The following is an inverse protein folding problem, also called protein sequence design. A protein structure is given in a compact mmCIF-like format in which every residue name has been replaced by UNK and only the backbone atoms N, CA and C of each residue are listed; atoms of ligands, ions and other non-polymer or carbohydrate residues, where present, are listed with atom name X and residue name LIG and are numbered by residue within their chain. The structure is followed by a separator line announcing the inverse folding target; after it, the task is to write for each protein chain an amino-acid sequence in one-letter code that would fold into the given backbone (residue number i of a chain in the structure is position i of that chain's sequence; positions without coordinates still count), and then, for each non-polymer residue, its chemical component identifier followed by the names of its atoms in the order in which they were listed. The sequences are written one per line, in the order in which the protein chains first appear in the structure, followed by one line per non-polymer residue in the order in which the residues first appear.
data_IF_387852957945
#
_entry.id   IF_387852957945
#
_cell.length_a   1.000
_cell.length_b   1.000
_cell.length_c   1.000
_cell.angle_alpha   90.00
_cell.angle_beta   90.00
_cell.angle_gamma   90.00
#
_symmetry.space_group_name_H-M   'P 1'
#
loop_
_entity.id
_entity.type
_entity.pdbx_description
1 polymer ?
#
# COMPACT_ATOMS: atom_id res chain seq x y z
N UNK A 1 -5.90 -28.21 5.42
CA UNK A 1 -4.89 -27.83 5.49
C UNK A 1 -4.73 -26.64 6.66
N UNK A 2 -3.87 -26.63 7.37
CA UNK A 2 -3.04 -25.40 8.16
C UNK A 2 -3.45 -24.07 7.47
N UNK A 3 -3.76 -22.78 8.10
CA UNK A 3 -4.04 -22.01 7.97
C UNK A 3 -2.35 -21.19 8.03
N UNK A 4 -1.99 -20.36 7.21
CA UNK A 4 -0.59 -20.17 6.80
C UNK A 4 -1.01 -18.29 7.40
N UNK A 5 0.24 -17.84 8.36
CA UNK A 5 0.38 -16.36 8.75
C UNK A 5 2.06 -16.32 7.89
N UNK A 6 1.79 -14.73 7.44
CA UNK A 6 2.96 -14.47 6.81
C UNK A 6 3.10 -12.86 7.29
N UNK A 7 3.83 -12.76 8.01
CA UNK A 7 4.32 -11.34 8.66
C UNK A 7 5.20 -10.47 7.89
N UNK A 8 4.98 -8.63 7.62
CA UNK A 8 5.70 -8.36 6.95
C UNK A 8 6.61 -7.83 7.87
N UNK A 9 8.17 -7.87 6.83
CA UNK A 9 9.43 -7.45 7.14
C UNK A 9 9.84 -5.71 7.01
N UNK A 10 9.14 -5.23 7.69
CA UNK A 10 9.40 -3.61 7.17
C UNK A 10 11.15 -3.23 6.94
N UNK A 11 11.98 -3.83 7.09
CA UNK A 11 13.52 -3.44 6.93
C UNK A 11 13.97 -4.00 5.63
N UNK A 12 13.20 -4.37 4.59
CA UNK A 12 12.76 -5.34 3.27
C UNK A 12 11.83 -4.74 2.54
N UNK A 13 10.94 -3.69 3.12
CA UNK A 13 9.89 -3.13 2.36
C UNK A 13 9.49 -2.21 2.32
N UNK A 14 9.00 -1.63 1.06
CA UNK A 14 8.66 0.14 0.90
C UNK A 14 7.62 0.56 0.36
N UNK A 15 7.00 1.41 0.43
CA UNK A 15 5.74 1.45 0.26
C UNK A 15 5.86 2.78 -0.50
N UNK A 16 5.76 3.35 -1.93
CA UNK A 16 6.09 4.89 -2.58
C UNK A 16 4.36 5.30 -3.35
N UNK A 17 4.52 6.39 -3.63
CA UNK A 17 3.68 6.87 -4.59
C UNK A 17 4.20 8.34 -5.34
N UNK A 18 3.46 8.50 -6.05
CA UNK A 18 3.71 8.85 -7.30
C UNK A 18 2.60 10.13 -7.69
N UNK A 19 2.61 11.31 -8.43
CA UNK A 19 1.56 12.40 -8.69
C UNK A 19 2.12 13.37 -9.43
N UNK A 20 1.57 13.80 -10.34
CA UNK A 20 1.73 14.75 -10.97
C UNK A 20 1.60 16.40 -10.61
N UNK A 21 2.80 17.13 -10.68
CA UNK A 21 2.82 18.72 -10.25
C UNK A 21 3.00 19.33 -11.36
N UNK A 22 1.78 20.11 -11.99
CA UNK A 22 1.65 21.32 -12.90
C UNK A 22 1.77 20.45 -14.44
N UNK A 23 1.42 19.10 -14.04
CA UNK A 23 1.78 18.19 -15.35
C UNK A 23 2.62 17.54 -16.30
N UNK A 24 4.02 18.59 -15.44
CA UNK A 24 5.37 18.89 -16.34
C UNK A 24 6.24 17.70 -15.03
N UNK A 25 5.92 18.12 -13.77
CA UNK A 25 6.78 16.90 -13.26
C UNK A 25 6.02 16.00 -11.83
N UNK A 26 7.25 15.13 -11.18
CA UNK A 26 6.69 14.01 -10.46
C UNK A 26 7.02 14.39 -9.29
N UNK A 27 6.05 14.01 -8.03
CA UNK A 27 6.18 14.78 -6.79
C UNK A 27 6.24 12.88 -6.14
N UNK A 28 7.44 12.48 -5.52
CA UNK A 28 7.44 11.21 -5.43
C UNK A 28 7.26 11.10 -3.67
N UNK A 29 6.73 10.30 -3.07
CA UNK A 29 6.38 10.01 -1.48
C UNK A 29 6.69 8.57 -1.43
N UNK A 30 6.71 8.75 0.08
CA UNK A 30 6.97 7.38 0.85
C UNK A 30 6.48 7.35 1.86
N UNK A 31 5.54 6.22 2.74
CA UNK A 31 5.45 6.19 4.44
C UNK A 31 5.88 4.97 4.72
N UNK A 32 6.77 5.92 5.74
CA UNK A 32 7.84 5.53 6.62
C UNK A 32 7.45 4.44 8.05
N UNK A 33 6.40 4.21 8.19
CA UNK A 33 5.52 3.30 8.89
C UNK A 33 4.82 2.41 8.68
N UNK A 34 4.75 1.62 8.28
CA UNK A 34 3.54 0.50 8.09
C UNK A 34 3.41 -1.18 8.45
N UNK A 35 2.36 -1.94 8.12
CA UNK A 35 2.62 -3.25 8.50
C UNK A 35 1.21 -3.87 7.79
N UNK A 36 1.57 -5.02 7.49
CA UNK A 36 0.47 -5.94 7.03
C UNK A 36 0.77 -7.42 7.41
N UNK A 37 -0.26 -7.99 7.31
CA UNK A 37 -0.52 -9.43 7.41
C UNK A 37 -1.02 -10.26 6.07
N UNK A 38 -0.45 -11.10 6.01
CA UNK A 38 -0.94 -12.12 5.16
C UNK A 38 -1.41 -13.29 5.68
N UNK A 39 -2.71 -13.96 5.17
CA UNK A 39 -2.83 -15.29 5.77
C UNK A 39 -3.72 -16.24 4.86
N UNK A 40 -2.45 -17.24 4.47
CA UNK A 40 -2.91 -18.25 3.29
C UNK A 40 -2.73 -20.00 3.58
N UNK A 41 -3.34 -20.52 2.89
CA UNK A 41 -3.76 -21.55 2.99
C UNK A 41 -2.81 -22.84 2.21
N UNK A 42 -1.79 -22.94 3.42
CA UNK A 42 -0.34 -23.20 2.99
C UNK A 42 0.53 -22.42 2.46
N UNK A 43 0.94 -22.87 1.19
CA UNK A 43 1.61 -21.39 -0.04
C UNK A 43 0.79 -21.35 -1.17
N UNK A 44 -0.62 -21.35 -0.92
CA UNK A 44 -1.55 -21.17 -1.73
C UNK A 44 -1.80 -19.74 -1.46
N UNK A 45 -1.17 -18.60 -2.62
CA UNK A 45 -1.87 -17.41 -2.46
C UNK A 45 -3.58 -17.24 -3.22
N UNK A 46 -4.19 -17.27 -3.76
CA UNK A 46 -5.14 -17.27 -4.45
C UNK A 46 -6.32 -16.93 -3.60
N UNK A 47 -5.79 -17.49 -2.11
CA UNK A 47 -7.21 -17.80 -0.86
C UNK A 47 -6.48 -16.81 -0.39
N UNK A 48 -5.98 -15.75 -0.17
CA UNK A 48 -4.86 -14.91 0.85
C UNK A 48 -5.89 -13.90 0.76
N UNK A 49 -5.79 -14.52 2.88
CA UNK A 49 -6.47 -12.74 3.09
C UNK A 49 -5.48 -11.65 3.37
N UNK A 50 -5.09 -10.27 2.73
CA UNK A 50 -4.24 -9.17 2.93
C UNK A 50 -4.81 -8.06 4.21
N UNK A 51 -3.97 -7.93 5.35
CA UNK A 51 -4.49 -6.75 5.55
C UNK A 51 -3.24 -5.95 6.05
N UNK A 52 -3.79 -4.39 5.32
CA UNK A 52 -2.26 -3.70 5.37
C UNK A 52 -3.00 -2.25 6.40
N UNK A 53 -1.81 -1.78 7.25
CA UNK A 53 -2.12 -0.56 7.35
C UNK A 53 -0.75 0.42 7.39
N UNK A 54 -0.86 1.60 6.77
CA UNK A 54 -0.01 2.66 7.03
C UNK A 54 -0.43 4.09 7.95
N UNK A 55 0.80 4.43 8.73
CA UNK A 55 0.48 5.40 9.48
C UNK A 55 0.62 6.80 8.58
N UNK A 56 -0.28 7.43 7.83
CA UNK A 56 -0.52 8.98 7.53
C UNK A 56 0.87 9.52 7.88
N UNK A 57 0.85 10.13 9.47
CA UNK A 57 2.21 11.04 9.59
C UNK A 57 3.82 10.44 9.65
N UNK A 58 3.84 8.93 8.95
CA UNK A 58 5.11 8.99 8.35
C UNK A 58 5.25 9.19 7.33
N UNK A 59 4.29 10.23 6.72
CA UNK A 59 4.51 10.21 5.28
C UNK A 59 5.98 11.42 5.26
N UNK A 60 6.05 11.37 3.67
CA UNK A 60 8.15 11.80 3.68
C UNK A 60 8.13 12.02 2.09
N UNK A 61 8.10 13.24 1.56
CA UNK A 61 8.28 13.62 0.39
C UNK A 61 9.80 14.54 0.30
N UNK A 62 10.51 14.35 1.42
CA UNK A 62 11.54 15.10 1.57
C UNK A 62 11.61 16.12 1.67
N UNK A 63 11.00 16.93 2.40
CA UNK A 63 10.44 18.53 2.23
C UNK A 63 9.78 18.41 3.18
N UNK A 64 9.86 19.41 4.12
CA UNK A 64 9.30 19.18 5.90
C UNK A 64 8.14 19.97 5.69
N UNK A 65 7.85 20.96 4.92
CA UNK A 65 6.56 21.85 4.62
C UNK A 65 5.44 21.39 3.83
N UNK A 66 6.32 20.49 3.24
CA UNK A 66 5.29 20.19 2.08
C UNK A 66 4.35 18.67 2.82
N UNK A 67 5.06 17.46 3.43
CA UNK A 67 4.82 16.48 4.50
C UNK A 67 3.77 17.15 5.56
N UNK A 68 4.61 18.24 6.36
CA UNK A 68 3.49 19.03 7.05
C UNK A 68 2.29 19.13 6.34
N UNK A 69 2.05 19.90 5.29
CA UNK A 69 0.62 20.59 4.44
C UNK A 69 0.35 19.37 4.33
N UNK A 70 0.51 18.12 3.89
CA UNK A 70 0.37 16.66 3.36
C UNK A 70 -1.06 16.19 4.72
N UNK A 71 -0.47 16.56 5.84
CA UNK A 71 -1.07 15.86 7.19
C UNK A 71 -1.81 16.50 7.30
N UNK A 72 -2.51 18.05 7.19
CA UNK A 72 -3.63 18.76 7.58
C UNK A 72 -4.41 18.39 6.77
N UNK A 73 -5.90 19.01 6.98
CA UNK A 73 -7.04 18.79 6.79
C UNK A 73 -7.04 19.32 5.75
N UNK A 74 -6.45 19.42 4.56
CA UNK A 74 -6.69 19.83 3.01
C UNK A 74 -5.72 18.50 2.15
N UNK A 75 -5.34 17.93 3.00
CA UNK A 75 -4.84 16.19 2.46
C UNK A 75 -5.46 15.12 2.98
N UNK A 76 -4.56 14.66 3.98
CA UNK A 76 -4.81 13.28 4.68
C UNK A 76 -5.51 13.14 6.02
N UNK A 77 -5.24 14.61 6.46
CA UNK A 77 -6.03 15.18 8.25
C UNK A 77 -5.62 13.76 8.81
N UNK A 78 -4.41 14.09 8.67
CA UNK A 78 -3.88 13.17 9.62
C UNK A 78 -4.04 12.64 11.72
N UNK A 79 -4.48 13.87 12.21
CA UNK A 79 -5.12 13.80 13.88
C UNK A 79 -6.48 13.24 13.75
N UNK A 80 -7.30 13.66 12.13
CA UNK A 80 -8.56 12.63 12.61
C UNK A 80 -8.85 11.35 12.01
N UNK A 81 -7.51 10.95 11.07
CA UNK A 81 -7.77 10.00 10.47
C UNK A 81 -6.31 9.10 9.99
N UNK A 82 -5.88 8.73 11.22
CA UNK A 82 -4.33 8.56 11.45
C UNK A 82 -3.54 7.48 10.70
N UNK A 83 -4.54 6.69 10.02
CA UNK A 83 -4.48 5.76 8.97
C UNK A 83 -5.01 5.23 7.81
N UNK A 84 -4.17 4.88 6.84
CA UNK A 84 -4.36 4.04 5.70
C UNK A 84 -4.03 2.58 5.97
N UNK A 85 -5.76 2.46 5.55
CA UNK A 85 -5.95 0.41 5.96
C UNK A 85 -6.24 0.17 4.37
N UNK A 86 -6.16 -1.12 4.39
CA UNK A 86 -6.14 -1.87 2.67
C UNK A 86 -6.80 -3.45 3.07
N UNK A 87 -8.17 -4.00 2.73
CA UNK A 87 -8.59 -5.41 3.67
C UNK A 87 -8.92 -5.95 2.28
N UNK A 88 -8.26 -6.92 1.62
CA UNK A 88 -8.29 -7.80 0.81
C UNK A 88 -9.88 -8.81 0.59
N UNK A 89 -10.44 -8.31 -0.98
CA UNK A 89 -11.99 -9.09 -0.44
C UNK A 89 -11.09 -10.68 -1.90
N UNK A 90 -10.37 -10.44 -2.43
CA UNK A 90 -9.64 -11.72 -2.84
C UNK A 90 -8.74 -11.25 -4.12
N UNK A 91 -7.83 -12.67 -4.38
CA UNK A 91 -6.71 -12.48 -5.15
C UNK A 91 -7.28 -13.30 -6.45
N UNK A 92 -6.84 -12.68 -7.41
CA UNK A 92 -6.96 -13.46 -8.70
C UNK A 92 -5.60 -14.00 -9.10
N UNK A 93 -5.50 -15.46 -9.66
CA UNK A 93 -4.12 -15.24 -10.72
C UNK A 93 -4.55 -15.38 -11.90
N UNK A 94 -3.57 -14.26 -12.85
CA UNK A 94 -3.95 -14.05 -13.83
C UNK A 94 -2.62 -14.99 -14.63
N UNK A 95 -1.51 -14.92 -14.67
CA UNK A 95 -0.71 -15.61 -14.65
C UNK A 95 0.03 -16.70 -13.98
N UNK A 96 1.25 -17.08 -14.28
CA UNK A 96 1.95 -17.85 -13.37
C UNK A 96 2.49 -17.16 -12.34
N UNK A 97 2.76 -15.77 -12.67
CA UNK A 97 3.69 -15.15 -11.51
C UNK A 97 3.00 -13.76 -10.99
N UNK A 98 1.66 -13.77 -11.74
CA UNK A 98 0.89 -12.33 -11.40
C UNK A 98 -0.05 -12.82 -11.17
N UNK A 99 -0.62 -12.22 -10.05
CA UNK A 99 -2.14 -11.77 -9.66
C UNK A 99 -2.67 -10.20 -9.78
N UNK A 100 -4.40 -10.55 -9.47
CA UNK A 100 -4.93 -8.90 -9.01
C UNK A 100 -5.50 -9.25 -7.81
N UNK A 101 -5.16 -8.34 -7.14
CA UNK A 101 -5.50 -7.82 -5.89
C UNK A 101 -6.56 -7.27 -5.75
N UNK A 102 -7.57 -8.21 -5.39
CA UNK A 102 -8.93 -6.67 -4.77
C UNK A 102 -8.91 -6.78 -3.58
N UNK A 103 -9.67 -5.34 -3.11
CA UNK A 103 -10.04 -5.08 -1.59
C UNK A 103 -10.56 -3.52 -1.78
N UNK A 104 -10.81 -3.25 -0.61
CA UNK A 104 -11.27 -2.30 -0.29
C UNK A 104 -9.92 -1.17 0.82
N UNK A 105 -9.77 0.30 0.11
CA UNK A 105 -8.81 1.13 0.56
C UNK A 105 -9.63 1.76 0.86
N UNK A 106 -9.27 2.42 2.36
CA UNK A 106 -9.32 3.39 3.27
C UNK A 106 -8.44 4.56 3.70
N UNK A 107 -8.68 5.75 3.74
CA UNK A 107 -8.34 6.89 3.43
C UNK A 107 -9.05 8.13 3.79
N UNK A 108 -8.63 8.95 4.82
CA UNK A 108 -9.35 10.01 5.09
C UNK A 108 -10.92 9.58 5.14
N UNK A 109 -11.24 8.23 6.01
CA UNK A 109 -12.53 8.15 6.33
C UNK A 109 -13.25 7.56 5.09
N UNK A 110 -12.66 7.71 3.72
CA UNK A 110 -13.43 7.04 2.83
C UNK A 110 -13.06 5.91 2.32
N UNK A 111 -14.10 4.73 2.12
CA UNK A 111 -13.61 3.14 1.52
C UNK A 111 -13.98 3.42 -0.20
N UNK A 112 -13.23 2.66 -0.69
CA UNK A 112 -13.49 2.59 -1.92
C UNK A 112 -12.62 0.80 -2.52
N UNK A 113 -13.46 0.74 -3.65
CA UNK A 113 -12.58 -0.88 -4.28
C UNK A 113 -11.57 -0.59 -5.40
N UNK A 114 -10.57 -1.13 -4.68
CA UNK A 114 -9.82 -0.97 -5.72
C UNK A 114 -8.80 -2.42 -6.24
N UNK A 115 -8.31 -2.29 -7.23
CA UNK A 115 -8.10 -3.56 -7.76
C UNK A 115 -5.92 -3.20 -8.01
N UNK A 116 -5.29 -4.09 -7.51
CA UNK A 116 -3.84 -3.64 -7.71
C UNK A 116 -3.32 -4.65 -8.48
N UNK A 117 -2.25 -4.63 -9.21
CA UNK A 117 -1.35 -5.44 -9.87
C UNK A 117 -0.34 -5.66 -8.77
N UNK A 118 -0.43 -7.16 -8.49
CA UNK A 118 0.53 -7.74 -7.78
C UNK A 118 1.59 -8.90 -8.60
N UNK A 119 2.75 -8.78 -8.49
CA UNK A 119 3.75 -9.77 -9.16
C UNK A 119 4.13 -10.62 -7.89
N UNK A 120 4.83 -11.75 -7.70
CA UNK A 120 4.71 -12.70 -7.28
C UNK A 120 6.29 -13.15 -7.02
N UNK A 121 7.13 -12.83 -6.26
CA UNK A 121 8.64 -13.18 -6.32
C UNK A 121 9.04 -14.72 -5.80
N UNK A 122 8.09 -15.76 -5.59
CA UNK A 122 8.31 -16.66 -5.30
C UNK A 122 8.49 -16.97 -3.57
N UNK A 123 8.64 -18.25 -3.65
CA UNK A 123 9.25 -18.94 -2.03
C UNK A 123 10.74 -19.05 -1.82
N UNK A 124 11.54 -18.60 -0.90
CA UNK A 124 13.04 -19.28 -0.66
C UNK A 124 12.81 -18.90 0.77
N UNK A 125 13.79 -19.84 1.82
CA UNK A 125 14.69 -19.90 2.31
C UNK A 125 15.52 -18.81 2.77
N UNK A 126 15.82 -18.39 3.72
CA UNK A 126 16.92 -17.22 4.25
C UNK A 126 18.25 -18.15 4.83
N UNK A 127 19.38 -17.29 4.88
CA UNK A 127 20.44 -17.87 5.70
C UNK A 127 20.19 -18.77 6.89
N UNK A 128 19.71 -17.99 7.72
CA UNK A 128 19.04 -18.47 9.51
C UNK A 128 17.92 -19.11 9.23
N UNK A 129 17.31 -19.70 7.77
CA UNK A 129 16.17 -21.03 8.10
C UNK A 129 14.67 -19.84 8.10
N UNK A 130 14.41 -18.53 8.29
CA UNK A 130 13.04 -18.23 7.37
C UNK A 130 12.58 -18.31 6.45
N UNK A 131 11.36 -19.19 6.10
CA UNK A 131 11.00 -18.73 4.56
C UNK A 131 10.23 -17.48 4.39
N UNK A 132 10.62 -16.94 3.37
CA UNK A 132 10.50 -15.61 2.96
C UNK A 132 9.34 -15.73 1.85
N UNK A 133 8.55 -14.68 1.41
CA UNK A 133 8.19 -14.65 0.10
C UNK A 133 8.29 -12.62 -0.11
N UNK A 134 7.80 -12.79 -1.51
CA UNK A 134 8.29 -11.19 -1.66
C UNK A 134 7.07 -10.82 -3.03
N UNK A 135 6.79 -9.85 -2.48
CA UNK A 135 5.74 -9.23 -3.85
C UNK A 135 5.98 -7.94 -4.29
N UNK A 136 5.52 -7.78 -5.46
CA UNK A 136 5.95 -5.77 -6.27
C UNK A 136 4.36 -5.74 -6.35
N UNK A 137 3.52 -4.93 -5.54
CA UNK A 137 2.27 -4.44 -6.01
C UNK A 137 2.44 -2.97 -6.59
N UNK A 138 1.55 -2.68 -6.93
CA UNK A 138 1.62 -1.31 -8.27
C UNK A 138 -0.25 -1.06 -8.10
N UNK A 139 -0.44 -0.05 -8.50
CA UNK A 139 -2.14 0.68 -8.66
C UNK A 139 -2.03 2.01 -9.28
N UNK A 140 -3.30 2.44 -9.53
CA UNK A 140 -3.53 3.66 -9.28
C UNK A 140 -5.08 4.11 -9.02
N UNK A 141 -4.54 5.39 -8.08
CA UNK A 141 -6.07 5.74 -7.56
C UNK A 141 -5.79 7.20 -8.01
N UNK A 142 -7.63 7.58 -8.17
CA UNK A 142 -8.00 8.94 -8.01
C UNK A 142 -8.33 9.59 -6.68
N UNK A 143 -7.25 10.36 -6.27
CA UNK A 143 -6.94 11.44 -5.22
C UNK A 143 -8.63 11.87 -4.61
N UNK A 144 -9.71 12.21 -5.82
CA UNK A 144 -10.86 13.24 -5.89
C UNK A 144 -12.13 11.32 -4.91
N UNK A 145 -11.70 10.64 -5.77
CA UNK A 145 -12.29 9.33 -4.55
C UNK A 145 -12.86 9.52 -3.56
N UNK A 146 -11.48 10.01 -2.54
CA UNK A 146 -10.99 9.51 -1.09
C UNK A 146 -11.25 11.57 -0.51
N UNK A 147 -11.74 12.16 -1.25
CA UNK A 147 -12.19 13.15 -0.75
C UNK A 147 -10.90 14.02 -0.88
N UNK A 148 -10.17 13.89 -1.48
CA UNK A 148 -8.38 14.89 -1.30
C UNK A 148 -8.42 15.89 -2.84
N UNK A 149 -9.65 17.07 -2.47
CA UNK A 149 -9.55 17.63 -3.82
C UNK A 149 -8.34 18.70 -3.71
N UNK A 150 -7.78 18.78 -2.91
CA UNK A 150 -7.00 20.29 -2.92
C UNK A 150 -6.00 20.11 -3.63
N UNK A 151 -5.61 21.53 -4.25
CA UNK A 151 -4.46 21.82 -5.71
C UNK A 151 -5.21 21.15 -7.05
N UNK A 152 -6.54 21.08 -6.97
CA UNK A 152 -6.71 20.90 -8.18
C UNK A 152 -6.84 21.89 -9.31
N UNK A 153 -6.76 22.65 -9.17
CA UNK A 153 -6.56 24.43 -10.33
C UNK A 153 -5.75 25.81 -9.74
N UNK A 154 -5.14 25.59 -10.72
CA UNK A 154 -3.78 26.88 -10.43
C UNK A 154 -5.11 28.30 -10.41
N UNK A 155 -4.28 29.61 -10.18
CA UNK A 155 -4.95 30.70 -10.31
C UNK A 155 -5.31 30.91 -11.74
N UNK A 156 -4.64 30.33 -12.96
CA UNK A 156 -4.48 30.56 -14.53
C UNK A 156 -5.49 29.42 -14.65
N UNK A 157 -5.96 28.72 -13.81
CA UNK A 157 -6.76 27.11 -14.64
C UNK A 157 -6.24 26.08 -15.06
N UNK A 158 -4.93 26.31 -14.93
CA UNK A 158 -3.92 25.17 -15.21
C UNK A 158 -4.16 23.94 -13.78
N UNK A 159 -4.18 22.79 -13.93
CA UNK A 159 -4.13 21.54 -13.05
C UNK A 159 -2.81 21.87 -12.24
N UNK A 160 -2.93 21.91 -10.78
CA UNK A 160 -1.73 22.02 -9.82
C UNK A 160 -1.27 20.87 -9.49
N UNK A 161 -1.99 19.93 -9.12
CA UNK A 161 -1.99 18.70 -8.56
C UNK A 161 -2.89 17.98 -9.74
N UNK A 162 -2.30 16.15 -10.28
CA UNK A 162 -3.56 15.68 -11.28
C UNK A 162 -3.92 14.71 -9.97
N UNK A 163 -4.85 14.40 -10.50
CA UNK A 163 -6.57 13.40 -10.08
C UNK A 163 -5.82 12.10 -9.91
N UNK A 164 -4.69 11.35 -10.07
CA UNK A 164 -4.26 10.14 -10.24
C UNK A 164 -2.89 10.41 -9.44
N UNK A 165 -2.90 9.05 -8.68
CA UNK A 165 -1.49 9.03 -7.74
C UNK A 165 -1.57 7.63 -7.94
N UNK A 166 -0.31 7.37 -8.16
CA UNK A 166 0.53 6.20 -8.64
C UNK A 166 1.24 5.34 -7.54
N UNK A 167 0.89 4.08 -7.15
CA UNK A 167 1.41 3.60 -5.97
C UNK A 167 1.85 2.43 -6.23
N UNK A 168 3.13 1.95 -5.73
CA UNK A 168 4.10 1.12 -5.55
C UNK A 168 4.49 0.54 -4.06
N UNK A 169 4.65 -0.77 -4.44
CA UNK A 169 5.03 -1.39 -3.01
C UNK A 169 5.88 -2.54 -3.43
N UNK A 170 6.92 -2.64 -2.80
CA UNK A 170 7.72 -3.82 -2.53
C UNK A 170 8.18 -4.37 -1.27
N UNK A 171 7.32 -5.29 -1.20
CA UNK A 171 7.01 -6.27 0.10
C UNK A 171 7.60 -7.45 0.58
N UNK A 172 8.17 -8.20 1.62
CA UNK A 172 8.75 -9.07 1.92
C UNK A 172 8.14 -9.73 3.14
N UNK A 173 7.77 -10.78 3.13
CA UNK A 173 7.03 -11.26 4.47
C UNK A 173 7.81 -12.38 4.50
N UNK A 174 7.70 -12.50 5.86
CA UNK A 174 8.42 -13.86 6.78
C UNK A 174 6.87 -14.77 7.37
N UNK A 175 7.57 -15.94 6.73
CA UNK A 175 6.55 -17.75 6.97
C UNK A 175 6.61 -16.89 9.02
N UNK A 176 5.38 -16.98 10.17
CA UNK A 176 5.36 -16.98 11.15
C UNK A 176 5.32 -18.56 11.34
N UNK A 177 5.98 -19.29 12.58
CA UNK A 177 6.01 -20.34 13.01
C UNK A 177 4.64 -20.85 14.00
N UNK A 178 4.23 -21.98 13.68
CA UNK A 178 2.93 -22.04 14.00
C UNK A 178 3.10 -22.59 15.52
N UNK A 179 2.34 -21.19 16.23
CA UNK A 179 2.09 -22.14 17.77
C UNK A 179 1.48 -23.52 17.85
N UNK A 180 1.96 -24.06 18.76
CA UNK A 180 1.43 -25.30 19.21
C UNK A 180 1.04 -25.18 20.26
N UNK A 181 -0.43 -24.94 20.51
CA UNK A 181 -1.31 -25.24 21.74
C UNK A 181 -0.25 -25.78 22.61
N UNK A 182 0.03 -25.24 24.19
CA UNK A 182 0.79 -26.28 24.97
C UNK A 182 -0.20 -27.23 25.78
#
# INVERSE_FOLDING_TARGET
MANQTWALDPTHSELQFKIKHLMISTVSGQFNEFKATVETNGDDFTKAKVHFEARVDSISTNNEQRDAHLKNGDFFDADKYPLITFDSERMEKTSEDEYKLYGILTMRGVSKKVVLNTDFGGITKDPWGNTRTGFSVSGKINRYDFGISFGAVSETGSLLLGDEVKINANVQFVKEAVAYAA
#
